data_IF_028728604593
#
_entry.id   IF_028728604593
#
_cell.length_a   1.000
_cell.length_b   1.000
_cell.length_c   1.000
_cell.angle_alpha   90.00
_cell.angle_beta   90.00
_cell.angle_gamma   90.00
#
_symmetry.space_group_name_H-M   'P 1'
#
loop_
_entity.id
_entity.type
_entity.pdbx_description
1 polymer ?
#
# COMPACT_ATOMS: atom_id res chain seq x y z
N UNK A 1 -26.83 -18.02 -20.95
CA UNK A 1 -26.01 -19.08 -21.53
C UNK A 1 -24.46 -17.95 -21.60
N UNK A 2 -23.23 -18.68 -21.02
CA UNK A 2 -21.63 -18.29 -20.94
C UNK A 2 -21.17 -17.10 -20.84
N UNK A 3 -21.18 -16.33 -19.77
CA UNK A 3 -20.57 -16.65 -18.54
C UNK A 3 -19.00 -17.28 -19.31
N UNK A 4 -17.76 -16.52 -19.63
CA UNK A 4 -16.12 -16.31 -18.81
C UNK A 4 -15.70 -15.61 -19.82
N UNK A 5 -15.28 -14.72 -19.05
CA UNK A 5 -13.69 -13.61 -19.56
C UNK A 5 -13.46 -12.81 -18.26
N UNK A 6 -12.08 -13.40 -17.70
CA UNK A 6 -11.88 -12.54 -16.89
C UNK A 6 -10.88 -13.24 -15.74
N UNK A 7 -10.64 -14.33 -15.59
CA UNK A 7 -9.62 -15.34 -14.68
C UNK A 7 -8.37 -15.45 -15.62
N UNK A 8 -7.61 -13.99 -15.74
CA UNK A 8 -6.05 -14.29 -16.28
C UNK A 8 -5.23 -13.17 -15.66
N UNK A 9 -5.02 -12.95 -14.65
CA UNK A 9 -3.84 -11.95 -14.18
C UNK A 9 -3.22 -11.89 -12.26
N UNK A 10 -3.77 -12.95 -11.57
CA UNK A 10 -3.58 -12.80 -10.44
C UNK A 10 -2.31 -13.86 -10.15
N UNK A 11 -1.81 -14.60 -10.95
CA UNK A 11 -0.29 -15.37 -10.55
C UNK A 11 0.88 -14.56 -11.57
N UNK A 12 1.36 -13.83 -11.23
CA UNK A 12 2.79 -13.40 -11.38
C UNK A 12 3.19 -12.33 -10.51
N UNK A 13 3.14 -12.72 -9.02
CA UNK A 13 4.13 -11.61 -8.16
C UNK A 13 4.51 -12.70 -7.02
N UNK A 14 4.16 -13.64 -6.77
CA UNK A 14 5.23 -14.65 -5.94
C UNK A 14 5.45 -15.44 -6.19
N UNK A 15 7.22 -15.19 -6.27
CA UNK A 15 8.04 -15.93 -6.79
C UNK A 15 9.34 -15.78 -6.90
N UNK A 16 9.71 -14.95 -6.19
CA UNK A 16 11.02 -14.20 -6.02
C UNK A 16 11.87 -14.24 -4.53
N UNK A 17 11.17 -13.84 -3.59
CA UNK A 17 11.17 -14.17 -1.70
C UNK A 17 10.75 -15.27 -1.13
N UNK A 18 12.12 -16.31 -1.49
CA UNK A 18 11.98 -17.15 -0.61
C UNK A 18 13.54 -18.01 -0.78
N UNK A 19 14.61 -17.63 -1.15
CA UNK A 19 15.68 -18.85 -1.26
C UNK A 19 17.62 -18.17 -1.06
N UNK A 20 17.27 -17.09 0.37
CA UNK A 20 18.68 -17.18 0.73
C UNK A 20 18.12 -17.46 2.51
N UNK A 21 19.01 -18.11 2.81
CA UNK A 21 19.82 -18.85 4.49
C UNK A 21 18.90 -20.29 4.53
N UNK A 22 20.08 -21.65 3.94
CA UNK A 22 20.33 -22.62 4.23
C UNK A 22 21.16 -23.15 3.61
N UNK A 23 22.78 -23.32 4.07
CA UNK A 23 23.25 -23.84 4.71
C UNK A 23 23.56 -25.71 4.12
N UNK A 24 25.07 -25.64 4.14
CA UNK A 24 25.34 -27.33 3.46
C UNK A 24 25.58 -28.04 2.13
N UNK A 25 26.86 -28.09 2.10
CA UNK A 25 27.24 -28.91 1.46
C UNK A 25 26.74 -29.59 -0.11
N UNK A 26 28.01 -29.49 -1.29
CA UNK A 26 28.38 -30.85 -1.64
C UNK A 26 29.51 -30.59 -2.65
N UNK A 27 30.40 -31.23 -2.57
CA UNK A 27 31.70 -31.81 -2.97
C UNK A 27 31.32 -31.66 -4.71
N UNK A 28 32.17 -31.01 -5.54
CA UNK A 28 32.86 -31.84 -6.75
C UNK A 28 34.27 -31.44 -7.68
N UNK A 29 35.11 -32.50 -7.02
CA UNK A 29 35.81 -32.76 -8.38
C UNK A 29 35.54 -32.60 -9.94
N UNK A 30 36.57 -31.54 -10.61
CA UNK A 30 36.67 -32.27 -11.75
C UNK A 30 37.96 -31.85 -11.68
N UNK A 31 39.29 -32.64 -12.03
CA UNK A 31 40.66 -32.32 -12.40
C UNK A 31 40.89 -31.72 -14.15
N UNK A 32 41.59 -30.85 -14.00
CA UNK A 32 42.23 -30.93 -15.73
C UNK A 32 43.52 -31.08 -15.55
N UNK A 33 44.61 -31.62 -15.85
CA UNK A 33 46.14 -31.74 -15.79
C UNK A 33 46.99 -30.85 -16.53
N UNK A 34 48.13 -30.71 -15.76
CA UNK A 34 49.31 -29.84 -16.43
C UNK A 34 50.61 -30.32 -15.71
N UNK A 35 51.77 -30.45 -16.34
CA UNK A 35 52.20 -31.74 -16.28
C UNK A 35 53.46 -31.49 -15.37
N UNK A 36 54.51 -32.15 -14.72
CA UNK A 36 55.18 -32.37 -13.99
C UNK A 36 56.48 -31.27 -14.59
N UNK A 37 57.20 -30.68 -13.60
CA UNK A 37 58.53 -30.11 -13.60
C UNK A 37 58.99 -30.72 -12.12
N UNK A 38 60.44 -31.01 -12.70
CA UNK A 38 61.19 -31.99 -11.50
C UNK A 38 61.95 -30.73 -10.27
N UNK A 39 62.04 -31.64 -9.28
CA UNK A 39 62.91 -31.84 -8.18
C UNK A 39 63.11 -30.76 -6.81
N UNK A 40 63.46 -31.18 -5.62
CA UNK A 40 63.21 -30.15 -4.64
C UNK A 40 64.74 -29.94 -4.11
N UNK A 41 64.39 -28.74 -3.85
CA UNK A 41 65.57 -27.88 -3.07
C UNK A 41 65.28 -27.42 -1.28
N UNK A 42 65.40 -28.58 -0.62
CA UNK A 42 65.30 -28.12 0.81
C UNK A 42 65.74 -27.06 1.18
N UNK A 43 64.53 -26.37 1.21
CA UNK A 43 64.07 -24.80 2.26
C UNK A 43 64.24 -25.24 3.45
N UNK A 44 65.13 -25.51 4.60
CA UNK A 44 64.71 -25.44 5.83
C UNK A 44 63.90 -24.32 6.05
N UNK A 45 62.15 -24.09 6.08
CA UNK A 45 61.78 -23.31 6.47
C UNK A 45 62.06 -23.35 8.65
N UNK A 46 62.76 -22.66 8.85
CA UNK A 46 62.90 -22.30 10.18
C UNK A 46 61.70 -22.38 10.57
N UNK A 47 60.84 -23.24 11.35
CA UNK A 47 59.48 -22.68 11.73
C UNK A 47 60.27 -21.62 12.96
N UNK A 48 58.90 -20.25 13.27
CA UNK A 48 59.48 -19.13 14.21
C UNK A 48 58.83 -20.24 15.53
N UNK A 49 59.72 -20.36 16.36
CA UNK A 49 59.12 -20.98 17.68
C UNK A 49 57.90 -19.84 17.87
N UNK A 50 56.65 -20.46 18.21
CA UNK A 50 55.65 -19.78 18.72
C UNK A 50 56.26 -19.52 19.92
N UNK A 51 56.60 -18.60 20.62
CA UNK A 51 56.36 -18.53 22.01
C UNK A 51 55.36 -18.09 22.55
N UNK A 52 55.11 -19.12 23.16
CA UNK A 52 53.67 -19.06 24.16
C UNK A 52 53.23 -18.03 24.58
N UNK A 53 52.17 -17.10 24.37
CA UNK A 53 52.04 -16.10 24.64
C UNK A 53 52.55 -15.96 26.12
N UNK A 54 52.83 -14.91 27.12
CA UNK A 54 53.38 -14.82 28.25
C UNK A 54 51.16 -14.27 29.35
N UNK A 55 50.99 -14.82 30.09
CA UNK A 55 49.83 -14.91 30.42
C UNK A 55 48.68 -13.51 30.01
N UNK A 56 49.92 -12.17 30.37
CA UNK A 56 49.36 -10.90 30.18
C UNK A 56 49.18 -10.80 28.57
N UNK A 57 49.40 -11.32 27.71
CA UNK A 57 49.53 -10.68 26.41
C UNK A 57 48.61 -11.99 25.43
N UNK A 58 48.22 -13.31 26.37
CA UNK A 58 46.92 -13.65 26.00
C UNK A 58 45.86 -12.85 26.46
N UNK A 59 45.74 -12.88 27.67
CA UNK A 59 44.65 -12.09 28.40
C UNK A 59 44.62 -10.82 27.96
N UNK A 60 45.66 -9.61 27.36
CA UNK A 60 45.36 -8.65 26.44
C UNK A 60 44.79 -8.70 25.35
N UNK A 61 44.60 -9.91 24.17
CA UNK A 61 44.22 -10.53 23.48
C UNK A 61 43.06 -10.81 23.66
N UNK A 62 42.42 -11.90 24.50
CA UNK A 62 41.56 -12.06 24.60
C UNK A 62 40.18 -10.38 25.16
N UNK A 63 40.79 -9.54 25.87
CA UNK A 63 40.44 -8.39 26.47
C UNK A 63 40.43 -7.97 24.76
N UNK A 64 40.93 -7.52 23.71
CA UNK A 64 40.58 -6.67 23.14
C UNK A 64 39.87 -7.54 21.81
N UNK A 65 39.44 -9.28 22.09
CA UNK A 65 38.55 -9.84 21.29
C UNK A 65 37.51 -9.66 21.57
N UNK A 66 37.22 -9.57 22.71
CA UNK A 66 35.73 -9.21 23.56
C UNK A 66 35.04 -7.72 23.25
N UNK A 67 36.37 -6.71 23.29
CA UNK A 67 36.20 -5.12 23.43
C UNK A 67 35.99 -5.27 21.53
N UNK A 68 36.42 -6.05 20.65
CA UNK A 68 35.68 -6.15 19.06
C UNK A 68 34.38 -6.71 19.25
N UNK A 69 34.12 -7.72 19.31
CA UNK A 69 32.92 -8.67 19.60
C UNK A 69 31.63 -7.30 20.42
N UNK A 70 31.73 -6.76 21.21
CA UNK A 70 30.99 -5.83 21.66
C UNK A 70 31.47 -4.75 20.90
N UNK A 71 32.02 -3.98 20.02
CA UNK A 71 31.74 -3.20 19.11
C UNK A 71 31.06 -3.60 17.73
N UNK A 72 30.71 -5.06 17.53
CA UNK A 72 30.32 -5.95 16.59
C UNK A 72 29.24 -5.56 16.95
N UNK A 73 28.57 -6.11 17.82
CA UNK A 73 27.54 -6.10 18.60
C UNK A 73 26.45 -4.97 18.50
N UNK A 74 27.26 -4.01 19.11
CA UNK A 74 26.90 -2.40 19.35
C UNK A 74 26.21 -2.06 17.35
N UNK A 75 26.78 -2.41 16.44
CA UNK A 75 26.98 -1.98 15.65
C UNK A 75 25.65 -2.77 14.76
N UNK A 76 25.56 -3.70 15.17
CA UNK A 76 24.20 -4.88 15.29
C UNK A 76 23.10 -4.62 15.60
N UNK A 77 23.23 -4.16 16.70
CA UNK A 77 22.02 -3.42 17.48
C UNK A 77 21.48 -2.36 16.82
N UNK A 78 22.44 -1.13 16.48
CA UNK A 78 22.14 -0.21 15.53
C UNK A 78 21.34 -0.15 14.56
N UNK A 79 22.11 -1.25 13.61
CA UNK A 79 21.15 -1.70 12.16
C UNK A 79 19.58 -2.36 13.14
N UNK A 80 19.77 -2.98 13.51
CA UNK A 80 18.33 -3.45 14.12
C UNK A 80 17.41 -2.75 14.74
N UNK A 81 17.62 -1.79 15.43
CA UNK A 81 17.03 0.10 15.98
C UNK A 81 16.68 0.53 14.21
N UNK A 82 17.20 0.15 13.23
CA UNK A 82 17.26 1.19 12.22
C UNK A 82 16.33 0.44 11.27
N UNK A 83 16.05 -0.86 11.18
CA UNK A 83 15.61 -1.65 10.77
C UNK A 83 13.67 -2.00 11.46
N UNK A 84 13.93 -1.90 12.44
CA UNK A 84 12.67 -1.49 13.43
C UNK A 84 11.77 -0.31 13.34
N UNK A 85 12.50 0.85 13.10
CA UNK A 85 12.30 2.00 13.12
C UNK A 85 11.32 2.09 11.69
N UNK A 86 12.42 1.27 10.19
CA UNK A 86 11.35 1.06 9.25
C UNK A 86 10.81 0.16 8.68
N UNK A 87 10.58 -0.59 9.44
CA UNK A 87 9.06 -1.74 9.78
C UNK A 87 8.04 -0.89 10.59
N UNK A 88 8.19 -0.47 11.72
CA UNK A 88 7.18 0.62 12.30
C UNK A 88 6.84 1.79 11.26
N UNK A 89 7.24 2.45 10.29
CA UNK A 89 7.05 3.50 9.66
C UNK A 89 6.20 2.58 8.39
N UNK A 90 6.49 1.53 7.78
CA UNK A 90 6.07 0.77 6.62
C UNK A 90 4.65 -0.11 7.47
N UNK A 91 4.44 -0.12 8.48
CA UNK A 91 3.01 -0.83 9.33
C UNK A 91 2.16 0.06 9.30
N UNK A 92 3.00 1.28 9.89
CA UNK A 92 1.92 2.42 9.39
C UNK A 92 1.34 2.69 8.17
N UNK A 93 2.35 2.56 7.58
CA UNK A 93 2.25 3.34 5.63
C UNK A 93 1.01 1.99 5.31
N UNK A 94 1.35 1.26 5.44
CA UNK A 94 -0.09 -0.52 4.92
C UNK A 94 -1.07 0.16 6.14
N UNK A 95 -1.65 0.92 7.16
CA UNK A 95 -2.72 0.70 7.70
C UNK A 95 -3.10 2.27 7.08
N UNK A 96 -2.11 3.20 6.59
CA UNK A 96 -3.03 4.26 6.04
C UNK A 96 -3.21 4.33 4.57
N UNK A 97 -2.94 3.08 3.96
CA UNK A 97 -3.26 2.63 2.35
C UNK A 97 -4.60 1.84 2.47
N UNK A 98 -4.63 1.07 3.32
CA UNK A 98 -6.05 0.35 3.81
C UNK A 98 -7.11 1.13 4.12
N UNK A 99 -6.98 2.22 5.07
CA UNK A 99 -7.98 3.28 5.60
C UNK A 99 -8.15 4.19 3.77
N UNK A 100 -7.24 4.76 3.56
CA UNK A 100 -7.61 5.42 2.26
C UNK A 100 -8.44 4.55 1.38
N UNK A 101 -8.18 3.08 1.24
CA UNK A 101 -8.86 2.62 0.02
C UNK A 101 -10.30 2.46 0.58
N UNK A 102 -10.79 2.18 1.86
CA UNK A 102 -11.85 2.44 2.23
C UNK A 102 -12.60 3.49 2.20
N UNK A 103 -12.05 4.52 2.20
CA UNK A 103 -12.68 6.30 2.27
C UNK A 103 -13.11 6.57 0.87
N UNK A 104 -11.98 5.92 0.03
CA UNK A 104 -12.32 6.19 -1.47
C UNK A 104 -13.37 5.13 -2.24
N UNK A 105 -13.23 4.00 -1.73
CA UNK A 105 -14.73 3.15 -1.99
C UNK A 105 -16.04 3.90 -1.33
N UNK A 106 -16.25 4.81 -0.01
CA UNK A 106 -16.90 5.20 0.53
C UNK A 106 -17.22 6.62 -0.59
N UNK A 107 -16.55 7.28 -0.63
CA UNK A 107 -16.76 8.27 -1.30
C UNK A 107 -17.26 7.89 -2.94
N UNK A 108 -16.78 6.65 -3.68
CA UNK A 108 -17.49 6.20 -4.70
C UNK A 108 -19.00 5.86 -4.52
N UNK A 109 -19.35 5.06 -3.53
CA UNK A 109 -20.93 4.96 -2.87
C UNK A 109 -21.11 6.39 -3.15
N UNK A 110 -21.16 7.21 -2.18
CA UNK A 110 -21.67 8.65 -2.22
C UNK A 110 -21.99 8.92 -3.37
N UNK A 111 -20.91 9.10 -4.37
CA UNK A 111 -21.08 9.82 -5.78
C UNK A 111 -22.08 8.84 -6.65
N UNK A 112 -22.11 7.46 -6.72
CA UNK A 112 -23.08 6.57 -7.63
C UNK A 112 -24.51 7.19 -6.34
N UNK A 113 -24.73 7.39 -4.86
CA UNK A 113 -26.19 7.68 -4.52
C UNK A 113 -26.17 8.75 -4.80
N UNK A 114 -25.57 9.65 -5.45
CA UNK A 114 -25.83 10.97 -5.54
C UNK A 114 -26.34 11.18 -7.13
N UNK A 115 -25.70 10.58 -8.03
CA UNK A 115 -26.15 10.21 -9.17
C UNK A 115 -27.55 9.79 -9.19
N UNK A 116 -28.07 9.05 -8.67
CA UNK A 116 -29.18 8.14 -8.11
C UNK A 116 -30.37 9.04 -8.19
N UNK A 117 -29.66 10.18 -7.11
CA UNK A 117 -30.47 11.28 -7.04
C UNK A 117 -30.98 12.49 -8.40
N UNK A 118 -29.79 12.26 -8.89
CA UNK A 118 -29.70 13.64 -10.01
C UNK A 118 -30.92 12.42 -11.03
N UNK A 119 -30.54 11.57 -11.32
CA UNK A 119 -31.57 11.19 -12.21
C UNK A 119 -32.98 11.10 -11.53
N UNK A 120 -33.17 10.51 -10.53
CA UNK A 120 -34.73 11.11 -9.98
C UNK A 120 -35.30 11.95 -10.16
N UNK A 121 -34.47 13.26 -9.80
CA UNK A 121 -34.83 14.83 -9.68
C UNK A 121 -35.18 14.68 -11.04
N UNK A 122 -34.32 14.38 -12.11
CA UNK A 122 -34.58 14.63 -13.71
C UNK A 122 -36.09 13.91 -14.39
N UNK A 123 -36.02 12.68 -13.49
CA UNK A 123 -37.51 11.90 -13.92
C UNK A 123 -38.70 12.97 -13.15
N UNK A 124 -38.74 13.36 -12.00
CA UNK A 124 -39.89 14.26 -11.69
C UNK A 124 -39.81 15.00 -12.59
N UNK A 125 -38.84 16.10 -12.92
CA UNK A 125 -38.90 17.09 -14.12
C UNK A 125 -39.41 17.08 -14.79
N UNK A 126 -38.98 15.77 -15.47
CA UNK A 126 -39.64 15.20 -16.79
C UNK A 126 -41.64 14.74 -16.53
N UNK A 127 -41.97 14.18 -15.83
CA UNK A 127 -43.38 13.93 -15.37
C UNK A 127 -43.87 15.89 -15.11
N UNK A 128 -43.25 16.34 -14.38
CA UNK A 128 -44.30 17.83 -14.50
C UNK A 128 -44.28 18.25 -15.35
N UNK A 129 -43.09 18.33 -16.35
CA UNK A 129 -43.25 18.81 -17.79
C UNK A 129 -44.33 18.39 -18.47
N UNK A 130 -44.49 16.95 -18.45
CA UNK A 130 -45.94 16.49 -19.43
C UNK A 130 -47.16 16.86 -18.57
N UNK A 131 -47.19 16.59 -17.10
CA UNK A 131 -48.01 17.28 -16.74
C UNK A 131 -48.92 18.87 -17.03
N UNK A 132 -47.84 19.78 -17.42
CA UNK A 132 -48.00 20.92 -17.57
C UNK A 132 -48.19 21.25 -19.20
N UNK A 133 -48.02 20.09 -19.56
CA UNK A 133 -48.42 19.90 -21.28
C UNK A 133 -49.74 19.96 -21.68
N UNK A 134 -50.25 18.36 -21.04
CA UNK A 134 -51.06 17.42 -20.99
C UNK A 134 -52.48 18.62 -20.53
N UNK A 135 -52.19 19.67 -19.69
CA UNK A 135 -53.42 20.60 -18.92
C UNK A 135 -53.52 21.34 -20.11
N UNK A 136 -51.92 21.80 -21.14
CA UNK A 136 -52.25 23.48 -21.86
C UNK A 136 -53.02 22.58 -23.17
N UNK A 137 -52.96 21.06 -23.36
CA UNK A 137 -53.53 20.72 -24.51
C UNK A 137 -54.89 20.10 -24.31
N UNK A 138 -55.64 20.20 -23.25
CA UNK A 138 -56.73 19.22 -22.92
C UNK A 138 -57.54 20.15 -22.38
N UNK A 139 -57.35 21.14 -22.05
CA UNK A 139 -58.68 22.27 -21.52
C UNK A 139 -59.07 22.02 -20.08
N UNK A 140 -58.64 23.06 -19.09
CA UNK A 140 -58.50 22.40 -17.40
C UNK A 140 -59.97 22.63 -17.23
N UNK A 141 -61.34 22.11 -17.86
CA UNK A 141 -62.49 21.98 -17.51
C UNK A 141 -62.74 20.82 -16.76
N UNK A 142 -62.11 19.95 -16.47
CA UNK A 142 -62.84 18.82 -15.51
C UNK A 142 -61.71 18.11 -13.83
N UNK A 143 -60.11 18.46 -14.45
CA UNK A 143 -59.45 18.08 -13.60
C UNK A 143 -58.66 18.76 -12.85
N UNK A 144 -58.82 19.86 -12.30
CA UNK A 144 -57.49 21.09 -12.06
C UNK A 144 -57.18 20.64 -10.35
N UNK A 145 -58.10 20.36 -9.78
CA UNK A 145 -57.69 19.87 -8.09
C UNK A 145 -56.86 18.54 -7.94
N UNK A 146 -56.80 17.90 -8.69
CA UNK A 146 -56.11 16.61 -8.68
C UNK A 146 -54.62 16.42 -9.20
N UNK A 147 -54.92 17.42 -10.35
CA UNK A 147 -53.85 18.14 -11.18
C UNK A 147 -52.99 19.01 -10.31
N UNK A 148 -53.43 19.80 -9.74
CA UNK A 148 -52.83 20.25 -8.78
C UNK A 148 -52.10 19.87 -7.66
N UNK A 149 -52.71 19.07 -7.09
CA UNK A 149 -52.17 18.09 -5.90
C UNK A 149 -51.11 17.27 -6.45
N UNK A 150 -51.24 16.63 -7.93
CA UNK A 150 -49.98 15.82 -8.28
C UNK A 150 -48.63 16.85 -8.51
N UNK A 151 -49.09 17.79 -8.98
CA UNK A 151 -47.67 18.83 -9.15
C UNK A 151 -47.60 19.06 -7.41
N UNK A 152 -48.06 19.71 -6.81
CA UNK A 152 -47.57 20.33 -5.65
C UNK A 152 -47.07 18.81 -5.03
N UNK A 153 -47.53 17.60 -5.10
CA UNK A 153 -46.68 16.31 -4.79
C UNK A 153 -45.10 16.27 -5.37
N UNK A 154 -45.23 16.27 -6.57
CA UNK A 154 -43.42 16.51 -7.36
C UNK A 154 -43.18 17.23 -7.08
N UNK A 155 -43.14 18.56 -6.83
CA UNK A 155 -42.47 19.85 -6.17
C UNK A 155 -41.75 19.64 -4.87
N UNK A 156 -42.85 18.97 -3.59
CA UNK A 156 -42.18 18.62 -2.72
C UNK A 156 -41.09 17.48 -2.90
N UNK A 157 -41.75 16.41 -3.92
CA UNK A 157 -40.58 15.12 -3.68
C UNK A 157 -39.20 15.88 -4.53
N UNK A 158 -39.29 17.00 -5.54
CA UNK A 158 -38.12 17.40 -6.27
C UNK A 158 -37.19 18.29 -4.99
N UNK A 159 -38.10 19.27 -4.30
CA UNK A 159 -37.34 19.86 -3.19
C UNK A 159 -36.63 18.42 -1.87
N UNK A 160 -37.55 17.84 -2.06
CA UNK A 160 -36.94 16.73 -0.53
C UNK A 160 -35.39 15.94 -1.40
N UNK A 161 -35.48 16.11 -2.67
CA UNK A 161 -34.12 15.20 -3.72
C UNK A 161 -33.18 16.15 -3.55
N UNK A 162 -33.34 17.56 -3.73
CA UNK A 162 -32.44 18.55 -3.59
C UNK A 162 -31.70 18.67 -2.59
N UNK A 163 -32.58 18.36 -0.89
CA UNK A 163 -31.91 18.15 0.18
C UNK A 163 -31.32 17.63 0.55
N UNK A 164 -31.53 16.24 -0.18
CA UNK A 164 -30.64 15.03 -0.04
C UNK A 164 -29.64 15.19 -1.03
N UNK A 165 -29.97 15.80 -2.20
CA UNK A 165 -28.26 15.89 -3.16
C UNK A 165 -27.28 16.71 -2.11
N UNK A 166 -27.85 18.15 -1.47
CA UNK A 166 -26.81 18.60 -0.97
C UNK A 166 -26.16 18.06 0.31
N UNK A 167 -27.05 17.43 0.97
CA UNK A 167 -26.41 16.33 1.90
C UNK A 167 -25.17 15.49 1.79
N UNK A 168 -25.42 14.88 0.51
CA UNK A 168 -24.72 13.90 -0.04
C UNK A 168 -22.89 14.91 -0.50
N UNK A 169 -23.62 16.26 -1.29
CA UNK A 169 -22.35 16.34 -1.69
C UNK A 169 -21.75 17.22 -0.35
N UNK A 170 -22.13 17.57 0.47
CA UNK A 170 -21.47 18.15 1.70
C UNK A 170 -20.62 17.00 2.39
N UNK A 171 -21.47 15.65 2.16
CA UNK A 171 -20.48 14.37 2.99
C UNK A 171 -19.26 14.02 1.98
N UNK A 172 -19.63 14.22 0.46
CA UNK A 172 -18.48 13.90 -0.59
C UNK A 172 -17.67 14.94 -0.24
N UNK A 173 -17.48 15.72 0.16
CA UNK A 173 -16.22 16.62 0.16
C UNK A 173 -15.59 16.80 1.56
N UNK A 174 -16.36 16.64 3.16
CA UNK A 174 -16.09 15.95 4.16
C UNK A 174 -14.99 14.68 3.67
N UNK A 175 -15.50 13.06 2.92
CA UNK A 175 -14.54 12.12 2.85
C UNK A 175 -13.23 12.44 2.18
N UNK A 176 -13.95 13.12 1.22
CA UNK A 176 -12.59 13.54 0.59
C UNK A 176 -11.41 14.73 1.10
N UNK A 177 -11.82 15.60 1.50
CA UNK A 177 -11.03 16.16 2.81
C UNK A 177 -10.04 15.36 3.76
N UNK A 178 -10.69 14.24 4.55
CA UNK A 178 -10.51 13.18 5.04
C UNK A 178 -9.34 12.70 4.42
N UNK A 179 -9.82 12.31 3.22
CA UNK A 179 -8.63 10.95 2.20
C UNK A 179 -7.70 12.02 2.03
N UNK A 180 -7.80 13.39 1.39
CA UNK A 180 -6.77 14.11 1.19
C UNK A 180 -5.45 14.38 2.52
N UNK A 181 -6.14 14.29 3.73
CA UNK A 181 -5.37 14.46 4.71
C UNK A 181 -4.14 12.83 4.64
N UNK A 182 -5.28 11.65 4.44
CA UNK A 182 -4.52 10.02 4.43
C UNK A 182 -3.31 10.55 3.54
N UNK A 183 -3.65 10.44 2.54
CA UNK A 183 -3.06 11.16 1.34
C UNK A 183 -1.24 11.45 1.34
N UNK A 184 -1.63 12.66 2.13
CA UNK A 184 -0.52 13.82 2.66
C UNK A 184 0.28 12.60 3.71
N UNK A 185 -0.37 11.83 4.64
CA UNK A 185 0.45 11.37 5.63
C UNK A 185 1.30 10.24 4.69
N UNK A 186 0.40 9.15 3.94
CA UNK A 186 1.24 8.38 3.00
C UNK A 186 2.50 8.89 2.52
N UNK A 187 2.02 10.06 1.91
CA UNK A 187 3.36 10.57 0.96
C UNK A 187 4.40 10.69 1.71
N UNK A 188 4.04 11.18 3.62
CA UNK A 188 5.20 11.15 4.10
C UNK A 188 6.15 10.38 4.41
N UNK A 189 5.06 9.43 4.74
CA UNK A 189 5.69 8.19 5.79
C UNK A 189 6.92 6.75 4.21
N UNK A 190 6.03 6.97 3.02
CA UNK A 190 6.89 7.03 1.70
C UNK A 190 8.21 7.27 1.72
N UNK A 191 8.07 8.70 2.03
CA UNK A 191 9.59 9.35 1.99
C UNK A 191 10.45 9.20 3.22
N UNK A 192 10.52 8.89 3.96
CA UNK A 192 10.83 8.19 5.56
C UNK A 192 11.06 6.70 5.12
N UNK A 193 10.45 6.08 4.58
CA UNK A 193 10.95 4.58 4.33
C UNK A 193 12.21 4.64 3.40
N UNK A 194 11.91 5.17 1.79
CA UNK A 194 12.51 5.34 1.12
C UNK A 194 14.02 5.15 1.24
N UNK A 195 15.05 5.12 0.90
CA UNK A 195 16.25 4.89 1.11
C UNK A 195 16.76 6.02 0.69
N UNK A 196 17.81 6.78 1.30
CA UNK A 196 18.46 7.95 0.31
C UNK A 196 19.46 7.72 -0.53
N UNK A 197 18.86 8.41 -1.30
CA UNK A 197 19.74 8.34 -2.90
C UNK A 197 20.94 8.52 -2.96
N UNK A 198 21.91 7.22 -2.65
CA UNK A 198 23.20 7.51 -2.51
C UNK A 198 23.64 8.51 -3.93
N UNK A 199 24.40 9.10 -3.51
CA UNK A 199 25.29 10.09 -4.50
C UNK A 199 26.53 9.80 -4.33
#
# INVERSE_FOLDING_TARGET
MIKQSSLRSFVAVLAVALFVMTGAAQEQKKQDPRPAQKNPQAQEEVEPEKKQPTIEEAMRLAISGLANQVGLLTSELRKLRQENERNANLLELLLYEERLARLEEKIQDAIEYKNQLDAREQEFQRRLRNIQTEVALRGALRRDEAEAALRAELQRAIEETRAQQTTYQQRISDLQSQADRIRKRVDMLRKKIEPPEEK
#
